data_IF_984990361626
#
_entry.id   IF_984990361626
#
_cell.length_a   1.000
_cell.length_b   1.000
_cell.length_c   1.000
_cell.angle_alpha   90.00
_cell.angle_beta   90.00
_cell.angle_gamma   90.00
#
_symmetry.space_group_name_H-M   'P 1'
#
loop_
_entity.id
_entity.type
_entity.pdbx_description
1 polymer ?
#
# COMPACT_ATOMS: atom_id res chain seq x y z
N UNK A 1 0.43 -27.66 17.52
CA UNK A 1 0.50 -26.73 16.72
C UNK A 1 0.39 -27.34 14.83
N UNK A 2 -0.21 -26.44 14.08
CA UNK A 2 -0.99 -26.94 12.86
C UNK A 2 0.33 -26.91 12.02
N UNK A 3 1.64 -26.98 11.95
CA UNK A 3 2.73 -26.68 10.76
C UNK A 3 2.66 -27.05 9.34
N UNK A 4 1.39 -27.85 8.78
CA UNK A 4 0.48 -27.63 7.99
C UNK A 4 0.11 -26.40 7.25
N UNK A 5 -0.74 -26.10 8.22
CA UNK A 5 -1.25 -24.07 8.26
C UNK A 5 -0.46 -23.13 7.89
N UNK A 6 0.30 -23.05 8.96
CA UNK A 6 1.65 -22.13 8.58
C UNK A 6 2.44 -22.41 7.40
N UNK A 7 2.74 -23.52 7.41
CA UNK A 7 3.77 -23.78 5.82
C UNK A 7 2.89 -22.92 5.06
N UNK A 8 1.50 -23.28 4.62
CA UNK A 8 0.64 -23.18 3.42
C UNK A 8 0.81 -22.29 3.05
N UNK A 9 0.28 -21.09 4.52
CA UNK A 9 -0.22 -19.43 4.82
C UNK A 9 1.63 -18.81 4.06
N UNK A 10 3.04 -19.33 4.66
CA UNK A 10 4.30 -19.27 3.81
C UNK A 10 4.47 -19.07 2.30
N UNK A 11 3.96 -20.34 1.95
CA UNK A 11 3.83 -20.64 0.53
C UNK A 11 2.96 -19.63 -0.36
N UNK A 12 1.88 -19.73 0.47
CA UNK A 12 0.88 -18.22 -0.03
C UNK A 12 1.45 -17.02 -0.51
N UNK A 13 1.77 -16.76 0.72
CA UNK A 13 2.32 -15.23 1.06
C UNK A 13 3.61 -14.99 0.09
N UNK A 14 4.57 -16.07 -0.27
CA UNK A 14 5.71 -15.91 -1.31
C UNK A 14 4.66 -15.81 -2.91
N UNK A 15 3.99 -16.51 -3.05
CA UNK A 15 3.54 -16.49 -4.50
C UNK A 15 3.16 -15.20 -4.91
N UNK A 16 1.88 -14.90 -3.80
CA UNK A 16 1.39 -13.78 -3.85
C UNK A 16 2.44 -12.34 -3.72
N UNK A 17 3.35 -12.32 -3.21
CA UNK A 17 4.65 -11.23 -2.83
C UNK A 17 5.28 -11.71 -4.54
N UNK A 18 5.99 -12.81 -5.12
CA UNK A 18 5.93 -12.77 -6.64
C UNK A 18 5.01 -12.28 -7.71
N UNK A 19 4.01 -12.53 -7.38
CA UNK A 19 2.81 -11.97 -8.42
C UNK A 19 2.75 -10.64 -8.69
N UNK A 20 2.74 -10.20 -7.26
CA UNK A 20 2.74 -7.99 -7.04
C UNK A 20 3.73 -7.91 -7.31
N UNK A 21 5.25 -8.43 -7.09
CA UNK A 21 6.63 -7.74 -7.49
C UNK A 21 6.29 -7.92 -9.08
N UNK A 22 5.87 -9.20 -9.83
CA UNK A 22 5.79 -9.53 -11.21
C UNK A 22 4.38 -7.95 -12.11
N UNK A 23 3.73 -8.02 -11.08
CA UNK A 23 2.88 -7.17 -12.03
C UNK A 23 3.32 -5.77 -11.76
N UNK A 24 3.95 -5.16 -10.29
CA UNK A 24 5.07 -4.45 -10.62
C UNK A 24 6.01 -3.93 -11.52
N UNK A 25 6.73 -4.84 -11.63
CA UNK A 25 7.70 -4.83 -12.70
C UNK A 25 7.04 -4.72 -14.53
N UNK A 26 6.29 -5.27 -14.47
CA UNK A 26 5.43 -5.40 -15.67
C UNK A 26 4.73 -4.17 -15.98
N UNK A 27 4.23 -3.41 -15.03
CA UNK A 27 2.99 -2.34 -14.89
C UNK A 27 4.26 -1.15 -15.32
N UNK A 28 5.63 -1.36 -14.57
CA UNK A 28 6.91 0.01 -14.54
C UNK A 28 6.89 -0.20 -16.14
N UNK A 29 7.21 -1.53 -16.32
CA UNK A 29 8.07 -1.25 -17.84
C UNK A 29 6.99 -0.83 -18.61
N UNK A 30 5.73 -1.68 -18.94
CA UNK A 30 4.69 -1.07 -19.72
C UNK A 30 4.30 0.22 -19.75
N UNK A 31 4.33 1.16 -18.62
CA UNK A 31 4.21 2.24 -19.02
C UNK A 31 5.34 3.35 -18.96
N UNK A 32 6.59 2.61 -18.67
CA UNK A 32 7.52 3.58 -19.26
C UNK A 32 8.18 3.68 -20.67
N UNK A 33 7.69 2.56 -21.62
CA UNK A 33 7.69 2.22 -22.84
C UNK A 33 6.57 2.74 -23.35
N UNK A 34 5.40 2.66 -23.06
CA UNK A 34 4.11 3.12 -23.66
C UNK A 34 4.36 4.83 -23.89
N UNK A 35 4.62 5.02 -25.46
CA UNK A 35 4.23 6.49 -26.09
C UNK A 35 2.49 7.22 -26.05
N UNK A 36 1.59 6.45 -25.35
CA UNK A 36 0.32 6.81 -25.27
C UNK A 36 0.15 7.70 -24.19
N UNK A 37 -0.89 8.15 -24.47
CA UNK A 37 -1.62 9.16 -23.39
C UNK A 37 -2.01 8.68 -22.40
N UNK A 38 -1.68 9.89 -21.12
CA UNK A 38 -1.52 9.19 -19.95
C UNK A 38 -3.15 10.05 -19.20
N UNK A 39 -3.70 9.16 -18.63
CA UNK A 39 -4.91 9.98 -17.52
C UNK A 39 -5.05 9.66 -16.31
N UNK A 40 -5.69 10.53 -15.93
CA UNK A 40 -6.06 11.01 -14.47
C UNK A 40 -7.05 11.18 -13.95
N UNK A 41 -7.97 10.62 -13.20
CA UNK A 41 -9.12 11.05 -12.85
C UNK A 41 -8.74 11.64 -11.53
N UNK A 42 -9.73 13.02 -11.33
CA UNK A 42 -9.63 14.19 -10.24
C UNK A 42 -11.02 14.37 -9.41
N UNK A 43 -10.99 14.10 -8.61
CA UNK A 43 -12.09 14.89 -7.56
C UNK A 43 -12.34 16.33 -7.48
N UNK A 44 -11.69 17.39 -7.78
CA UNK A 44 -11.96 18.29 -7.74
C UNK A 44 -13.04 19.27 -8.33
N UNK A 45 -14.07 18.51 -9.36
CA UNK A 45 -14.94 18.88 -9.93
C UNK A 45 -16.15 17.75 -9.40
N UNK A 46 -15.98 16.79 -8.45
CA UNK A 46 -16.95 15.83 -7.75
C UNK A 46 -18.46 16.29 -7.05
N UNK A 47 -18.43 18.03 -7.09
CA UNK A 47 -19.90 18.78 -6.69
C UNK A 47 -19.88 19.52 -8.21
N UNK A 48 -19.24 19.18 -9.20
CA UNK A 48 -19.42 20.22 -10.18
C UNK A 48 -21.08 20.00 -10.86
N UNK A 49 -21.74 21.34 -10.60
CA UNK A 49 -23.00 21.34 -11.76
C UNK A 49 -23.20 20.61 -12.99
N UNK A 50 -23.16 20.01 -13.74
CA UNK A 50 -23.42 19.59 -15.42
C UNK A 50 -23.97 20.68 -16.11
N UNK A 51 -23.33 21.22 -16.84
CA UNK A 51 -23.52 22.37 -17.67
C UNK A 51 -24.66 22.04 -18.49
N UNK A 52 -24.79 20.84 -19.06
CA UNK A 52 -26.17 20.45 -19.48
C UNK A 52 -27.00 19.80 -18.83
N UNK A 53 -28.42 20.04 -18.50
CA UNK A 53 -29.59 19.59 -17.96
C UNK A 53 -29.63 17.84 -18.40
N UNK A 54 -29.26 17.23 -17.49
CA UNK A 54 -29.29 15.73 -17.68
C UNK A 54 -31.15 15.60 -17.05
N UNK A 55 -31.56 14.43 -18.32
CA UNK A 55 -33.42 14.53 -17.23
C UNK A 55 -33.35 13.79 -16.34
N UNK A 56 -32.99 14.37 -15.33
CA UNK A 56 -33.58 13.36 -14.03
C UNK A 56 -34.84 13.66 -13.10
N UNK A 57 -35.52 12.84 -13.06
CA UNK A 57 -36.61 12.94 -12.30
C UNK A 57 -36.78 14.23 -11.18
N UNK A 58 -38.20 14.73 -10.84
CA UNK A 58 -38.43 16.04 -10.51
C UNK A 58 -37.70 15.41 -8.40
N UNK A 59 -36.56 16.49 -8.06
CA UNK A 59 -36.39 16.16 -6.36
C UNK A 59 -34.64 15.17 -6.96
N UNK A 60 -34.53 15.39 -7.61
CA UNK A 60 -32.97 14.33 -8.06
C UNK A 60 -31.95 15.26 -8.43
N UNK A 61 -30.76 15.79 -8.01
CA UNK A 61 -29.96 16.51 -8.19
C UNK A 61 -28.74 15.45 -8.81
N UNK A 62 -28.47 15.48 -10.51
CA UNK A 62 -27.30 15.45 -10.81
C UNK A 62 -25.96 16.05 -10.91
N UNK A 63 -25.22 15.00 -10.17
CA UNK A 63 -23.69 16.28 -9.99
C UNK A 63 -22.50 14.99 -10.60
N UNK A 64 -21.77 15.24 -11.39
CA UNK A 64 -20.64 14.43 -12.24
C UNK A 64 -19.53 14.43 -10.63
N UNK A 65 -18.88 13.12 -10.74
CA UNK A 65 -18.06 12.65 -9.26
C UNK A 65 -17.10 12.59 -10.05
N UNK A 66 -16.06 12.64 -11.42
CA UNK A 66 -14.72 12.83 -11.57
C UNK A 66 -14.66 13.12 -12.82
N UNK A 67 -13.43 14.27 -13.24
CA UNK A 67 -13.32 14.49 -14.27
C UNK A 67 -11.90 13.63 -14.41
N UNK A 68 -12.21 13.15 -16.01
CA UNK A 68 -10.59 12.60 -16.10
C UNK A 68 -9.89 13.21 -17.29
N UNK A 69 -8.66 13.40 -17.26
CA UNK A 69 -7.62 14.39 -18.06
C UNK A 69 -6.92 13.53 -18.22
N UNK A 70 -6.85 13.70 -19.76
CA UNK A 70 -5.66 13.11 -20.51
C UNK A 70 -5.12 13.75 -21.15
N UNK A 71 -3.41 13.15 -20.98
CA UNK A 71 -2.71 14.15 -22.11
C UNK A 71 -1.93 13.51 -22.66
N UNK A 72 -2.08 13.45 -24.02
CA UNK A 72 -1.55 12.81 -25.59
C UNK A 72 -0.05 12.82 -25.97
N UNK A 73 0.13 13.69 -25.33
CA UNK A 73 1.86 13.84 -25.49
C UNK A 73 2.68 14.18 -23.74
N UNK A 74 2.66 12.95 -22.86
CA UNK A 74 3.03 13.63 -21.75
C UNK A 74 5.04 13.33 -21.33
N UNK A 75 5.31 14.90 -20.65
CA UNK A 75 6.04 14.78 -20.54
C UNK A 75 6.91 13.66 -19.84
N UNK A 76 8.39 13.66 -19.41
CA UNK A 76 9.04 12.67 -18.78
C UNK A 76 8.76 12.72 -17.27
N UNK A 77 8.22 13.93 -16.92
CA UNK A 77 8.31 14.27 -15.68
C UNK A 77 6.68 13.64 -15.18
N UNK A 78 5.97 13.84 -16.17
CA UNK A 78 4.54 13.38 -15.89
C UNK A 78 4.19 12.03 -15.71
N UNK A 79 5.51 11.11 -17.18
CA UNK A 79 5.39 9.65 -16.58
C UNK A 79 6.17 9.00 -15.63
N UNK A 80 6.95 9.98 -15.11
CA UNK A 80 7.05 9.67 -13.46
C UNK A 80 6.50 9.90 -12.02
N UNK A 81 5.23 10.87 -12.45
CA UNK A 81 4.45 10.94 -11.38
C UNK A 81 3.22 9.83 -11.65
N UNK A 82 2.89 9.28 -13.00
CA UNK A 82 2.10 8.47 -12.83
C UNK A 82 2.47 7.31 -12.74
N UNK A 83 3.58 6.67 -12.77
CA UNK A 83 4.29 5.81 -12.06
C UNK A 83 3.92 5.85 -10.34
N UNK A 84 4.58 6.86 -9.59
CA UNK A 84 4.67 7.29 -8.33
C UNK A 84 3.14 7.22 -7.84
N UNK A 85 2.15 7.46 -8.62
CA UNK A 85 0.67 7.05 -7.94
C UNK A 85 0.23 6.13 -8.27
N UNK A 86 0.78 5.25 -9.09
CA UNK A 86 -0.22 3.94 -9.33
C UNK A 86 0.75 2.52 -8.46
N UNK A 87 2.01 2.82 -8.83
CA UNK A 87 3.44 1.34 -8.21
C UNK A 87 3.67 1.63 -6.87
N UNK A 88 3.11 2.72 -6.12
CA UNK A 88 3.60 2.49 -4.77
C UNK A 88 3.11 1.41 -3.59
N UNK A 89 2.10 0.93 -3.73
CA UNK A 89 0.72 0.15 -2.93
C UNK A 89 1.85 -1.08 -3.81
N UNK A 90 1.20 -1.80 -5.06
CA UNK A 90 2.17 -2.85 -5.72
C UNK A 90 3.25 -3.34 -4.60
N UNK A 91 4.53 -2.59 -4.95
CA UNK A 91 5.84 -2.46 -4.26
C UNK A 91 5.18 -2.78 -3.01
N UNK A 92 4.78 -1.88 -1.93
CA UNK A 92 4.75 -1.87 -0.64
C UNK A 92 4.05 -3.59 0.01
N UNK A 93 2.87 -3.74 -1.11
CA UNK A 93 2.04 -5.31 -0.90
C UNK A 93 3.49 -6.50 -1.03
N UNK A 94 3.81 -6.33 -2.09
CA UNK A 94 5.08 -7.35 -2.48
C UNK A 94 5.85 -7.39 -1.37
N UNK A 95 6.58 -6.22 -0.87
CA UNK A 95 7.75 -6.40 0.64
C UNK A 95 6.67 -6.73 1.80
N UNK A 96 5.64 -6.15 1.83
CA UNK A 96 4.91 -6.93 3.18
C UNK A 96 4.81 -8.19 3.01
N UNK A 97 4.47 -8.64 2.30
CA UNK A 97 4.05 -10.27 2.22
C UNK A 97 5.64 -10.88 1.90
N UNK A 98 6.87 -10.48 1.12
CA UNK A 98 8.25 -10.91 1.72
C UNK A 98 8.07 -11.13 3.17
N UNK A 99 8.11 -9.91 4.13
CA UNK A 99 8.96 -9.82 5.55
C UNK A 99 7.54 -10.77 6.46
N UNK A 100 6.13 -11.07 5.87
CA UNK A 100 5.28 -11.61 6.38
C UNK A 100 5.78 -13.36 6.17
N UNK A 101 6.46 -13.50 4.91
CA UNK A 101 6.60 -15.05 4.75
C UNK A 101 8.00 -15.21 5.63
N UNK A 102 8.52 -14.28 5.54
CA UNK A 102 9.82 -14.65 6.48
C UNK A 102 9.50 -15.02 7.60
N UNK A 103 8.95 -14.31 8.63
CA UNK A 103 8.07 -14.25 9.73
C UNK A 103 7.59 -15.52 9.73
N UNK A 104 6.95 -16.27 9.27
CA UNK A 104 5.94 -17.51 9.15
C UNK A 104 7.02 -18.76 8.99
N UNK A 105 8.23 -18.58 7.89
CA UNK A 105 9.54 -19.43 7.84
C UNK A 105 9.82 -19.77 9.24
N UNK A 106 10.10 -18.38 9.77
CA UNK A 106 11.01 -18.55 11.16
C UNK A 106 10.14 -19.26 12.29
N UNK A 107 8.77 -19.43 12.32
CA UNK A 107 7.95 -19.92 13.06
C UNK A 107 7.63 -21.03 12.92
N UNK A 108 7.69 -21.70 11.47
CA UNK A 108 8.01 -23.42 11.45
C UNK A 108 9.15 -23.79 11.31
N UNK A 109 10.53 -23.19 11.08
CA UNK A 109 11.37 -24.11 11.92
C UNK A 109 11.89 -23.57 13.06
N UNK A 110 11.53 -22.20 14.06
CA UNK A 110 11.86 -22.74 15.09
C UNK A 110 10.89 -22.39 16.25
N UNK A 111 10.02 -22.39 16.18
CA UNK A 111 8.47 -22.06 16.71
C UNK A 111 7.94 -20.45 17.01
N UNK A 112 6.88 -20.45 17.35
CA UNK A 112 6.52 -19.09 17.64
C UNK A 112 7.06 -18.26 18.84
N UNK A 113 7.12 -19.15 19.63
CA UNK A 113 7.61 -18.17 21.18
C UNK A 113 9.14 -18.37 20.99
N UNK A 114 9.79 -17.35 19.93
CA UNK A 114 11.57 -17.42 19.84
C UNK A 114 11.58 -15.86 19.85
N UNK A 115 12.28 -15.34 19.97
CA UNK A 115 13.18 -14.15 20.24
C UNK A 115 12.94 -13.45 18.47
N UNK A 116 13.18 -14.92 17.48
CA UNK A 116 13.70 -14.22 16.43
C UNK A 116 12.26 -14.03 15.86
N UNK A 117 11.37 -14.52 15.89
CA UNK A 117 9.61 -14.55 15.59
C UNK A 117 9.66 -13.18 15.95
N UNK A 118 9.39 -12.99 17.24
CA UNK A 118 8.96 -11.27 17.74
C UNK A 118 9.54 -10.25 17.56
N UNK A 119 11.14 -10.68 16.96
CA UNK A 119 11.89 -9.52 16.28
C UNK A 119 11.14 -9.06 15.14
N UNK A 120 11.10 -10.41 13.81
CA UNK A 120 10.70 -10.20 12.83
C UNK A 120 8.57 -9.39 12.76
N UNK A 121 8.03 -10.43 14.17
CA UNK A 121 6.78 -9.29 13.80
C UNK A 121 6.88 -8.08 14.07
N UNK A 122 7.88 -7.41 15.11
CA UNK A 122 7.96 -5.83 15.18
C UNK A 122 8.60 -5.39 13.95
N UNK A 123 9.93 -6.16 13.35
CA UNK A 123 10.19 -5.36 11.63
C UNK A 123 8.96 -5.29 10.77
N UNK A 124 8.12 -6.24 10.64
CA UNK A 124 6.88 -5.86 9.86
C UNK A 124 5.93 -5.17 10.47
N UNK A 125 5.33 -5.26 11.51
CA UNK A 125 4.62 -3.74 12.20
C UNK A 125 5.34 -2.64 12.21
N UNK A 126 6.12 -2.28 12.17
CA UNK A 126 7.06 -0.60 11.63
C UNK A 126 6.59 -0.30 10.34
N UNK A 127 7.30 -1.58 9.75
CA UNK A 127 7.33 -1.61 8.22
C UNK A 127 5.91 -1.14 7.49
N UNK A 128 4.63 -2.19 7.96
CA UNK A 128 3.24 -1.75 7.68
C UNK A 128 3.30 -0.24 8.43
N UNK A 129 3.12 -0.10 9.63
CA UNK A 129 2.85 1.39 10.54
C UNK A 129 3.25 2.51 9.93
N UNK A 130 4.97 2.63 9.25
CA UNK A 130 5.16 3.57 8.78
C UNK A 130 5.00 3.46 7.22
N UNK A 131 5.27 2.66 6.88
CA UNK A 131 5.29 2.42 5.09
C UNK A 131 3.91 3.21 4.54
N UNK A 132 2.30 2.43 5.24
CA UNK A 132 1.09 2.21 4.59
C UNK A 132 1.23 4.45 4.76
N UNK A 133 1.49 5.01 5.77
CA UNK A 133 1.12 6.34 5.59
C UNK A 133 2.36 7.30 4.24
N UNK A 134 3.81 6.72 4.59
CA UNK A 134 4.33 7.18 3.62
C UNK A 134 4.18 6.59 2.10
N UNK A 135 3.38 5.15 1.57
CA UNK A 135 3.23 5.08 0.28
C UNK A 135 1.87 5.71 0.38
N UNK A 136 1.05 6.10 0.88
CA UNK A 136 0.00 7.22 0.75
C UNK A 136 0.37 8.41 0.35
N UNK A 137 1.18 8.65 1.12
CA UNK A 137 2.01 10.64 0.61
C UNK A 137 2.40 10.41 -0.83
N UNK A 138 2.94 9.42 -0.67
CA UNK A 138 4.05 9.06 -2.10
C UNK A 138 3.06 9.14 -3.47
N UNK A 139 2.04 8.58 -3.54
CA UNK A 139 0.70 8.04 -4.51
C UNK A 139 0.19 9.24 -4.44
N UNK A 140 -0.60 9.95 -3.30
CA UNK A 140 -1.42 11.51 -3.12
C UNK A 140 -0.38 12.63 -3.37
N UNK A 141 1.16 12.71 -3.21
CA UNK A 141 1.64 13.90 -3.78
C UNK A 141 2.29 14.03 -5.52
N UNK A 142 2.00 11.84 -6.02
CA UNK A 142 2.45 12.37 -7.19
C UNK A 142 1.46 12.46 -8.27
N UNK A 143 0.16 11.87 -7.17
CA UNK A 143 -1.23 12.25 -8.13
C UNK A 143 -1.79 13.59 -8.35
N UNK A 144 -1.48 14.22 -6.63
CA UNK A 144 -2.09 15.82 -6.68
C UNK A 144 -0.65 16.82 -7.77
N UNK A 145 0.61 16.60 -8.02
CA UNK A 145 1.68 16.88 -8.97
C UNK A 145 1.27 16.68 -10.35
N UNK A 146 0.51 15.71 -10.85
CA UNK A 146 0.30 15.09 -11.95
C UNK A 146 -0.89 16.20 -12.72
N UNK A 147 -1.76 16.18 -11.55
CA UNK A 147 -3.41 16.92 -11.60
C UNK A 147 -2.98 18.52 -12.00
N UNK A 148 -1.91 19.19 -10.67
CA UNK A 148 -1.63 20.03 -11.12
C UNK A 148 -1.13 20.57 -12.31
N UNK A 149 -0.12 19.68 -12.89
CA UNK A 149 0.42 19.61 -13.89
C UNK A 149 -0.55 19.94 -15.61
N UNK A 150 -1.49 19.34 -14.99
CA UNK A 150 -2.53 18.97 -16.33
C UNK A 150 -3.45 20.36 -16.21
N UNK A 151 -3.69 20.38 -15.09
CA UNK A 151 -5.22 21.46 -14.71
C UNK A 151 -4.07 22.52 -13.51
N UNK A 152 -3.34 23.54 -14.13
CA UNK A 152 -3.27 24.56 -12.79
C UNK A 152 -3.72 25.46 -12.36
N UNK A 153 -5.10 25.86 -12.59
CA UNK A 153 -6.28 26.22 -12.06
C UNK A 153 -6.93 25.06 -10.62
N UNK A 154 -6.67 24.31 -10.67
CA UNK A 154 -6.86 22.75 -9.46
C UNK A 154 -6.42 22.89 -7.91
N UNK A 155 -5.11 23.66 -7.86
CA UNK A 155 -4.16 23.49 -7.20
C UNK A 155 -3.13 21.72 -6.78
N UNK A 156 -2.92 21.75 -5.83
CA UNK A 156 -2.24 20.41 -5.22
C UNK A 156 -2.97 20.36 -4.06
N UNK A 157 -3.70 19.14 -4.46
CA UNK A 157 -4.90 18.67 -3.32
C UNK A 157 -4.19 17.77 -2.41
N UNK A 158 -3.33 18.01 -1.40
CA UNK A 158 -2.45 16.74 -0.36
C UNK A 158 -3.70 15.81 0.27
N UNK A 159 -4.42 15.03 -0.63
CA UNK A 159 -4.97 13.75 -0.16
C UNK A 159 -3.72 12.88 0.34
N UNK A 160 -3.95 12.27 1.53
CA UNK A 160 -3.51 11.07 2.00
C UNK A 160 -4.32 9.88 1.55
N UNK A 161 -4.41 9.38 0.48
CA UNK A 161 -4.64 8.17 -0.08
C UNK A 161 -4.31 6.75 0.44
N UNK A 162 -5.25 6.00 1.31
CA UNK A 162 -5.19 5.14 2.05
C UNK A 162 -5.40 4.52 2.84
N UNK A 163 -5.66 2.97 3.39
CA UNK A 163 -6.29 2.27 4.04
C UNK A 163 -5.39 2.58 5.88
N UNK A 164 -6.21 3.76 6.16
CA UNK A 164 -5.20 4.52 7.65
C UNK A 164 -5.92 3.15 8.41
N UNK A 165 -6.27 1.99 8.56
CA UNK A 165 -6.71 1.03 9.09
C UNK A 165 -5.12 0.37 9.43
N UNK A 166 -4.39 -0.03 8.29
CA UNK A 166 -3.32 -0.61 8.38
C UNK A 166 -2.23 0.05 9.20
N UNK A 167 -1.86 1.33 9.49
CA UNK A 167 -1.02 1.80 10.56
C UNK A 167 -1.74 1.54 12.31
N UNK A 168 -2.90 1.29 12.06
CA UNK A 168 -3.10 0.56 13.52
C UNK A 168 -2.62 -0.61 13.59
N UNK A 169 -3.01 -1.42 12.33
CA UNK A 169 -2.62 -3.13 12.38
C UNK A 169 -0.97 -2.76 12.55
N UNK A 170 -0.33 -2.43 11.89
CA UNK A 170 1.30 -2.09 11.81
C UNK A 170 1.78 -1.69 13.94
N UNK A 171 0.70 -0.84 14.21
CA UNK A 171 1.35 -0.80 15.26
C UNK A 171 0.74 -1.80 16.37
N UNK A 172 -0.32 -2.15 16.03
CA UNK A 172 -0.40 -3.44 17.54
C UNK A 172 -0.05 -4.21 16.99
N UNK A 173 0.91 -4.93 15.78
CA UNK A 173 1.63 -6.27 15.76
C UNK A 173 3.15 -5.88 16.17
N UNK A 174 3.26 -4.72 16.22
CA UNK A 174 5.01 -3.88 17.21
C UNK A 174 4.67 -4.40 18.04
N UNK A 175 3.49 -3.94 18.78
CA UNK A 175 2.78 -4.11 20.51
C UNK A 175 3.08 -5.43 20.51
N UNK A 176 2.79 -6.02 19.77
CA UNK A 176 2.68 -7.92 20.28
C UNK A 176 3.82 -8.34 19.75
N UNK A 177 4.77 -8.01 18.78
CA UNK A 177 6.09 -8.24 18.71
C UNK A 177 7.03 -7.90 19.90
N UNK A 178 6.97 -6.85 20.75
CA UNK A 178 7.71 -6.59 21.49
C UNK A 178 7.27 -7.41 22.91
N UNK A 179 5.69 -7.41 23.43
CA UNK A 179 5.28 -8.38 24.03
C UNK A 179 5.61 -9.46 24.46
N UNK A 180 6.12 -10.52 22.74
CA UNK A 180 6.27 -11.70 22.57
C UNK A 180 7.75 -11.85 23.17
N UNK A 181 8.79 -10.61 22.67
CA UNK A 181 9.95 -10.68 23.20
C UNK A 181 10.05 -10.52 24.66
N UNK A 182 9.57 -9.98 25.11
CA UNK A 182 9.35 -10.15 27.02
C UNK A 182 9.05 -10.82 27.18
N UNK A 183 8.01 -11.77 27.08
CA UNK A 183 7.59 -13.17 27.44
C UNK A 183 8.57 -14.24 27.26
N UNK A 184 9.29 -14.09 26.17
CA UNK A 184 10.64 -15.00 25.86
C UNK A 184 11.73 -14.69 26.62
N UNK A 185 12.02 -13.59 27.07
CA UNK A 185 12.98 -13.35 28.14
C UNK A 185 13.24 -13.95 29.36
N UNK A 186 11.23 -13.58 29.94
CA UNK A 186 11.22 -13.90 31.38
C UNK A 186 11.25 -15.65 31.43
N UNK A 187 10.94 -16.18 30.30
CA UNK A 187 10.83 -17.50 29.85
C UNK A 187 12.23 -17.91 30.40
N UNK A 188 13.13 -17.73 29.35
CA UNK A 188 14.76 -17.72 29.81
C UNK A 188 15.47 -17.29 31.19
N UNK A 189 14.99 -16.66 32.04
CA UNK A 189 15.38 -16.06 33.08
C UNK A 189 14.95 -17.09 34.39
N UNK A 190 13.67 -18.03 33.71
CA UNK A 190 13.05 -19.03 35.14
C UNK A 190 13.48 -19.87 34.68
N UNK A 191 13.97 -20.60 33.11
CA UNK A 191 14.80 -22.09 33.24
C UNK A 191 16.17 -21.97 33.92
N UNK A 192 16.69 -21.00 33.72
CA UNK A 192 18.32 -20.57 34.03
C UNK A 192 18.64 -20.63 35.77
N UNK A 193 17.40 -20.65 36.45
CA UNK A 193 17.74 -20.60 37.81
C UNK A 193 16.97 -21.53 38.67
N UNK A 194 17.14 -23.06 37.45
CA UNK A 194 17.32 -24.19 38.13
C UNK A 194 18.09 -25.36 38.10
#
# INVERSE_FOLDING_TARGET
MDTRLTRNLSAVAQALSVVFGLAFLGKAGVRLSDDGAICVETGFWANARLADPLSVAPGVEASSSAARLCQESPSVAQRLADLGSALPWLLFGALALVLFARMLKAVVEQGPFTGMVARRLTVLGWFVAVGTPVTGLVAGWSQGWLVASMAPMVGVEQVVSGPTALTLAGLAAVVMGKIMREGVRMREDLEGTI
#
